data_IF_291830512381
#
_entry.id   IF_291830512381
#
_cell.length_a   1.000
_cell.length_b   1.000
_cell.length_c   1.000
_cell.angle_alpha   90.00
_cell.angle_beta   90.00
_cell.angle_gamma   90.00
#
_symmetry.space_group_name_H-M   'P 1'
#
loop_
_entity.id
_entity.type
_entity.pdbx_description
1 polymer ?
#
# COMPACT_ATOMS: atom_id res chain seq x y z
N UNK A 1 -14.67 -27.50 -4.48
CA UNK A 1 -14.41 -26.84 -5.73
C UNK A 1 -13.62 -25.95 -5.62
N UNK A 2 -12.17 -25.54 -6.29
CA UNK A 2 -11.20 -25.20 -5.82
C UNK A 2 -11.59 -23.53 -7.07
N UNK A 3 -12.07 -22.54 -5.89
CA UNK A 3 -12.22 -20.96 -7.10
C UNK A 3 -11.08 -20.78 -7.33
N UNK A 4 -10.95 -21.38 -8.78
CA UNK A 4 -9.42 -20.71 -9.27
C UNK A 4 -9.49 -19.77 -8.74
N UNK A 5 -8.22 -19.10 -7.86
CA UNK A 5 -8.22 -18.00 -7.33
C UNK A 5 -7.61 -16.38 -8.30
N UNK A 6 -9.17 -16.02 -8.34
CA UNK A 6 -9.41 -15.03 -9.72
C UNK A 6 -8.75 -13.70 -8.80
N UNK A 7 -7.23 -13.72 -9.45
CA UNK A 7 -6.50 -12.97 -8.48
C UNK A 7 -6.73 -11.15 -8.96
N UNK A 8 -7.21 -10.68 -8.37
CA UNK A 8 -7.83 -8.82 -8.65
C UNK A 8 -6.59 -8.33 -9.42
N UNK A 9 -6.84 -8.17 -10.90
CA UNK A 9 -5.48 -6.94 -11.57
C UNK A 9 -5.24 -6.58 -10.50
N UNK A 10 -6.33 -5.06 -10.12
CA UNK A 10 -6.09 -4.52 -9.06
C UNK A 10 -4.69 -4.70 -7.84
N UNK A 11 -5.35 -5.32 -7.34
CA UNK A 11 -4.06 -6.07 -5.98
C UNK A 11 -2.84 -6.50 -6.64
N UNK A 12 -2.56 -7.69 -8.04
CA UNK A 12 -1.23 -7.33 -8.49
C UNK A 12 -0.69 -6.33 -8.46
N UNK A 13 -1.32 -4.96 -9.35
CA UNK A 13 -0.72 -4.00 -9.68
C UNK A 13 -0.47 -3.13 -8.04
N UNK A 14 -1.23 -2.74 -7.32
CA UNK A 14 -0.72 -2.79 -5.83
C UNK A 14 0.58 -3.11 -5.16
N UNK A 15 0.65 -4.03 -5.52
CA UNK A 15 1.97 -4.78 -4.80
C UNK A 15 2.78 -4.38 -5.67
N UNK A 16 3.04 -4.33 -6.91
CA UNK A 16 4.06 -3.98 -7.71
C UNK A 16 4.31 -2.19 -7.72
N UNK A 17 3.16 -1.61 -7.22
CA UNK A 17 3.20 -0.56 -7.06
C UNK A 17 3.94 0.14 -5.53
N UNK A 18 3.29 -0.46 -5.05
CA UNK A 18 4.77 -0.52 -3.28
C UNK A 18 5.90 -1.14 -3.44
N UNK A 19 6.32 -1.61 -4.68
CA UNK A 19 8.02 -2.27 -4.92
C UNK A 19 8.83 -1.01 -5.76
N UNK A 20 7.64 -0.48 -6.07
CA UNK A 20 8.28 0.71 -7.37
C UNK A 20 7.06 1.07 -7.67
N UNK A 21 7.16 2.67 -7.58
CA UNK A 21 7.63 3.64 -7.30
C UNK A 21 8.03 4.00 -5.73
N UNK A 22 6.51 3.47 -4.90
CA UNK A 22 6.04 3.86 -3.64
C UNK A 22 7.00 3.21 -2.71
N UNK A 23 8.18 2.34 -2.44
CA UNK A 23 8.76 1.99 -1.56
C UNK A 23 9.19 2.82 -0.83
N UNK A 24 9.29 3.97 -0.57
CA UNK A 24 9.73 4.77 0.24
C UNK A 24 8.93 5.29 1.21
N UNK A 25 7.46 5.42 0.95
CA UNK A 25 6.28 5.28 1.55
C UNK A 25 6.20 4.14 2.33
N UNK A 26 6.40 2.95 1.88
CA UNK A 26 6.37 1.36 2.72
C UNK A 26 7.02 1.36 3.57
N UNK A 27 8.77 2.21 3.29
CA UNK A 27 9.69 2.12 4.02
C UNK A 27 9.30 3.40 5.53
N UNK A 28 8.65 4.80 5.34
CA UNK A 28 8.42 5.55 5.96
C UNK A 28 7.53 5.02 6.69
N UNK A 29 6.15 4.19 6.36
CA UNK A 29 5.35 3.95 7.15
C UNK A 29 5.89 2.82 8.35
N UNK A 30 7.15 1.78 7.91
CA UNK A 30 7.23 0.99 8.55
C UNK A 30 8.23 1.33 9.58
N UNK A 31 9.10 2.60 9.70
CA UNK A 31 9.39 3.03 10.66
C UNK A 31 8.74 3.74 11.24
N UNK A 32 7.68 4.37 10.86
CA UNK A 32 6.85 5.01 12.03
C UNK A 32 6.51 3.66 12.61
N UNK A 33 5.91 2.97 12.40
CA UNK A 33 5.05 1.39 12.95
C UNK A 33 6.00 0.86 13.98
N UNK A 34 7.22 1.04 13.83
CA UNK A 34 8.47 0.38 14.36
C UNK A 34 8.34 1.84 15.74
N UNK A 35 8.40 2.56 15.41
CA UNK A 35 8.41 3.57 16.65
C UNK A 35 6.94 3.68 17.26
N UNK A 36 6.12 3.77 17.01
CA UNK A 36 4.72 3.49 17.50
C UNK A 36 4.99 2.25 18.52
N UNK A 37 5.52 1.27 17.74
CA UNK A 37 5.08 -0.11 18.50
C UNK A 37 5.82 -0.37 19.70
N UNK A 38 7.09 0.52 19.53
CA UNK A 38 8.00 0.60 20.60
C UNK A 38 7.41 1.97 21.84
N UNK A 39 6.54 2.65 21.72
CA UNK A 39 5.92 2.94 23.45
C UNK A 39 4.88 2.03 23.72
N UNK A 40 4.83 2.66 24.98
CA UNK A 40 3.77 1.82 25.82
C UNK A 40 2.85 2.58 25.89
N UNK A 41 2.71 3.95 26.02
CA UNK A 41 1.53 5.06 26.22
C UNK A 41 1.65 6.23 24.98
N UNK A 42 1.30 6.12 23.74
CA UNK A 42 1.27 7.18 22.85
C UNK A 42 0.18 7.37 22.47
N UNK A 43 -0.30 8.47 21.94
CA UNK A 43 -1.17 8.80 21.40
C UNK A 43 -0.66 9.04 19.32
N UNK A 44 0.57 8.94 19.30
CA UNK A 44 0.84 9.18 18.04
C UNK A 44 0.37 8.05 17.39
N UNK A 45 0.15 8.29 16.07
CA UNK A 45 -0.26 6.85 15.02
C UNK A 45 0.57 6.75 13.70
N UNK A 46 0.39 6.41 12.75
CA UNK A 46 1.12 6.39 11.34
C UNK A 46 0.07 6.85 9.92
N UNK A 47 -1.09 7.56 10.52
CA UNK A 47 -2.40 7.75 9.73
C UNK A 47 -1.63 8.67 8.57
N UNK A 48 -1.26 9.42 8.84
CA UNK A 48 -0.26 10.15 7.32
C UNK A 48 0.59 9.66 6.78
N UNK A 49 1.80 8.58 6.84
CA UNK A 49 2.49 7.59 6.33
C UNK A 49 1.56 6.65 5.37
N UNK A 50 0.61 6.15 6.12
CA UNK A 50 -0.66 5.21 5.38
C UNK A 50 -1.38 6.09 4.08
N UNK A 51 -1.69 7.43 4.49
CA UNK A 51 -2.45 8.51 3.55
C UNK A 51 -1.59 8.59 2.34
N UNK A 52 0.00 8.75 2.58
CA UNK A 52 0.98 8.92 1.75
C UNK A 52 1.56 7.63 0.43
N UNK A 53 1.47 6.32 1.27
CA UNK A 53 1.51 5.31 0.92
C UNK A 53 0.56 5.31 -0.06
N UNK A 54 -0.93 5.24 0.19
CA UNK A 54 -2.03 5.03 -0.46
C UNK A 54 -2.40 5.77 -1.58
N UNK A 55 -2.01 6.97 -1.35
CA UNK A 55 -1.74 8.17 -2.60
C UNK A 55 -1.09 7.90 -3.96
N UNK A 56 0.10 7.59 -3.23
CA UNK A 56 1.01 7.05 -4.32
C UNK A 56 0.36 5.56 -5.11
N UNK A 57 -0.29 4.67 -4.49
CA UNK A 57 -0.13 3.16 -4.82
C UNK A 57 -1.54 3.51 -5.94
N UNK A 58 -2.27 3.97 -5.17
CA UNK A 58 -3.68 4.42 -6.18
C UNK A 58 -3.50 5.41 -7.13
N UNK A 59 -2.80 6.32 -7.22
CA UNK A 59 -2.00 7.06 -8.63
C UNK A 59 -1.44 6.44 -9.53
N UNK A 60 -0.63 4.98 -9.08
CA UNK A 60 0.21 4.12 -9.80
C UNK A 60 -0.50 3.11 -10.17
N UNK A 61 -1.56 2.47 -9.62
CA UNK A 61 -2.27 1.23 -9.80
C UNK A 61 -3.57 1.13 -10.87
N UNK A 62 -4.51 2.07 -9.84
CA UNK A 62 -5.60 2.29 -10.37
C UNK A 62 -5.61 2.98 -12.05
N UNK A 63 -4.85 3.98 -12.80
CA UNK A 63 -5.19 3.75 -14.15
C UNK A 63 -4.60 2.83 -15.03
N UNK A 64 -3.70 1.89 -14.13
CA UNK A 64 -3.44 0.91 -14.70
C UNK A 64 -4.50 -0.53 -14.66
N UNK A 65 -5.31 -0.80 -13.73
CA UNK A 65 -6.19 -1.26 -13.12
C UNK A 65 -7.27 -1.07 -14.49
N UNK A 66 -7.73 0.13 -14.24
CA UNK A 66 -9.30 0.27 -15.51
C UNK A 66 -8.91 0.30 -16.72
N UNK A 67 -7.55 0.18 -17.48
CA UNK A 67 -6.87 -0.18 -18.50
C UNK A 67 -7.27 -1.62 -19.02
N UNK A 68 -7.31 -2.26 -17.82
CA UNK A 68 -7.85 -3.72 -18.13
C UNK A 68 -9.06 -4.10 -18.06
N UNK A 69 -10.29 -3.07 -17.32
CA UNK A 69 -11.40 -3.18 -17.50
C UNK A 69 -12.01 -3.21 -19.24
N UNK A 70 -11.32 -2.86 -20.12
CA UNK A 70 -11.70 -2.83 -21.76
C UNK A 70 -12.09 -4.67 -22.40
#
# INVERSE_FOLDING_TARGET
MAEEELQDPLQKLREECKKDPCRKFVEALGVCTERVLGRKATEENCHDEVVDLMTCVDKCAVPRAFRMLK
#
